data_IF_188489689579
#
_entry.id   IF_188489689579
#
_cell.length_a   1.000
_cell.length_b   1.000
_cell.length_c   1.000
_cell.angle_alpha   90.00
_cell.angle_beta   90.00
_cell.angle_gamma   90.00
#
_symmetry.space_group_name_H-M   'P 1'
#
loop_
_entity.id
_entity.type
_entity.pdbx_description
1 polymer ?
#
# COMPACT_ATOMS: atom_id res chain seq x y z
N UNK A 1 32.92 -3.88 -2.47
CA UNK A 1 32.33 -4.19 -1.29
C UNK A 1 30.61 -3.22 -1.39
N UNK A 2 29.47 -3.78 -2.01
CA UNK A 2 28.46 -3.41 -2.00
C UNK A 2 27.86 -3.07 -0.23
N UNK A 3 28.07 -2.04 0.12
CA UNK A 3 27.82 -2.08 1.80
C UNK A 3 26.28 -2.63 1.91
N UNK A 4 26.03 -3.37 3.15
CA UNK A 4 24.61 -3.64 3.20
C UNK A 4 23.89 -3.00 3.19
N UNK A 5 23.62 -2.29 3.34
CA UNK A 5 23.03 -0.85 3.19
C UNK A 5 22.14 -0.12 2.23
N UNK A 6 23.33 -0.49 0.58
CA UNK A 6 23.01 -0.66 -0.46
C UNK A 6 22.09 -1.45 -1.24
N UNK A 7 22.30 -2.71 -0.69
CA UNK A 7 21.56 -4.00 -1.27
C UNK A 7 20.60 -3.81 -1.01
N UNK A 8 20.15 -3.04 0.96
CA UNK A 8 18.55 -2.81 1.02
C UNK A 8 17.53 -2.07 0.08
N UNK A 9 18.16 -0.90 0.37
CA UNK A 9 17.74 0.63 -0.58
C UNK A 9 17.60 0.06 -1.86
N UNK A 10 18.19 -0.77 -2.42
CA UNK A 10 18.32 -1.67 -3.79
C UNK A 10 16.51 -2.71 -3.93
N UNK A 11 16.46 -3.40 -2.56
CA UNK A 11 15.67 -4.62 -2.48
C UNK A 11 14.32 -3.51 -2.43
N UNK A 12 14.06 -2.20 -1.55
CA UNK A 12 12.92 -1.99 -0.95
C UNK A 12 12.77 -0.78 -2.36
N UNK A 13 13.38 -0.23 -3.15
CA UNK A 13 13.04 0.52 -4.52
C UNK A 13 12.44 -0.18 -6.01
N UNK A 14 13.04 -1.62 -5.23
CA UNK A 14 12.29 -2.80 -6.43
C UNK A 14 11.05 -2.87 -6.25
N UNK A 15 11.14 -2.92 -4.77
CA UNK A 15 9.00 -3.24 -4.23
C UNK A 15 8.20 -2.36 -4.81
N UNK A 16 8.69 -1.17 -5.03
CA UNK A 16 7.80 0.52 -5.06
C UNK A 16 7.60 0.68 -6.64
N UNK A 17 8.87 0.00 -7.24
CA UNK A 17 8.71 -0.23 -8.82
C UNK A 17 7.62 -1.21 -9.45
N UNK A 18 7.52 -2.22 -8.33
CA UNK A 18 6.77 -3.45 -9.09
C UNK A 18 5.39 -3.29 -8.46
N UNK A 19 5.30 -2.41 -7.26
CA UNK A 19 3.92 -2.21 -6.92
C UNK A 19 3.24 -1.52 -7.91
N UNK A 20 4.21 0.06 -8.27
CA UNK A 20 3.51 0.88 -9.55
C UNK A 20 3.15 0.16 -10.83
N UNK A 21 4.28 -0.45 -11.14
CA UNK A 21 4.20 -1.69 -12.34
C UNK A 21 2.60 -1.86 -12.71
N UNK A 22 2.41 -2.91 -10.99
CA UNK A 22 1.41 -4.03 -11.41
C UNK A 22 0.13 -2.98 -11.14
N UNK A 23 0.02 -1.62 -10.92
CA UNK A 23 -1.10 -1.13 -10.98
C UNK A 23 -1.27 -0.68 -11.92
N UNK A 24 -0.08 0.08 -13.02
CA UNK A 24 -0.30 0.50 -14.19
C UNK A 24 -0.62 -0.51 -14.98
N UNK A 25 -0.60 -2.08 -14.50
CA UNK A 25 -1.01 -3.19 -15.67
C UNK A 25 -1.87 -3.60 -15.45
N UNK A 26 -2.62 -3.43 -14.05
CA UNK A 26 -4.16 -3.68 -13.62
C UNK A 26 -5.25 -2.11 -14.33
N UNK A 27 -4.37 -1.19 -14.40
CA UNK A 27 -5.33 0.04 -15.45
C UNK A 27 -5.80 -0.20 -17.05
N UNK A 28 -4.41 -1.18 -17.14
CA UNK A 28 -5.10 -1.64 -18.57
C UNK A 28 -5.96 -2.77 -18.75
N UNK A 29 -6.01 -3.66 -17.98
CA UNK A 29 -7.06 -4.40 -17.18
C UNK A 29 -8.51 -3.82 -17.91
N UNK A 30 -9.11 -2.89 -17.84
CA UNK A 30 -10.00 -2.26 -18.33
C UNK A 30 -11.45 -2.92 -17.43
N UNK A 31 -11.39 -2.51 -16.01
CA UNK A 31 -12.01 -3.13 -14.84
C UNK A 31 -12.79 -2.45 -14.35
N UNK A 32 -14.06 -2.59 -13.61
CA UNK A 32 -14.72 -1.59 -13.40
C UNK A 32 -13.92 -0.62 -11.83
N UNK A 33 -14.65 -0.26 -11.11
CA UNK A 33 -13.81 0.84 -10.04
C UNK A 33 -13.72 -0.02 -8.75
N UNK A 34 -14.64 -0.47 -8.48
CA UNK A 34 -14.73 -1.77 -7.49
C UNK A 34 -13.72 -2.81 -7.45
N UNK A 35 -13.37 -3.52 -8.77
CA UNK A 35 -13.13 -4.59 -8.68
C UNK A 35 -11.55 -4.16 -8.73
N UNK A 36 -10.85 -2.62 -9.94
CA UNK A 36 -9.99 -2.48 -10.18
C UNK A 36 -9.17 -1.75 -8.22
N UNK A 37 -10.18 -1.44 -7.95
CA UNK A 37 -9.88 -1.15 -6.42
C UNK A 37 -9.25 -1.97 -5.13
N UNK A 38 -10.15 -2.94 -5.33
CA UNK A 38 -10.16 -4.46 -4.77
C UNK A 38 -8.75 -5.08 -4.92
N UNK A 39 -8.82 -5.46 -6.36
CA UNK A 39 -7.18 -5.95 -6.81
C UNK A 39 -6.11 -5.06 -6.32
N UNK A 40 -6.11 -3.69 -6.19
CA UNK A 40 -5.29 -2.95 -5.81
C UNK A 40 -5.03 -3.15 -4.55
N UNK A 41 -5.61 -3.39 -3.24
CA UNK A 41 -5.81 -3.21 -2.30
C UNK A 41 -3.94 -4.79 -1.85
N UNK A 42 -4.51 -5.62 -2.92
CA UNK A 42 -3.63 -6.63 -2.72
C UNK A 42 -2.25 -6.49 -3.32
N UNK A 43 -1.89 -5.78 -4.41
CA UNK A 43 -0.83 -5.47 -4.83
C UNK A 43 -0.35 -3.98 -3.78
N UNK A 44 -0.88 -3.45 -3.20
CA UNK A 44 -0.14 -2.20 -1.83
C UNK A 44 0.41 -3.13 -0.90
N UNK A 45 -0.07 -4.11 -0.37
CA UNK A 45 0.20 -5.01 0.38
C UNK A 45 1.01 -5.61 0.16
N UNK A 46 1.56 -5.98 -0.88
CA UNK A 46 2.61 -6.88 -1.55
C UNK A 46 3.86 -6.17 -1.15
N UNK A 47 3.67 -4.79 -1.65
CA UNK A 47 4.63 -3.70 -1.44
C UNK A 47 5.45 -3.10 0.41
N UNK A 48 5.08 -4.28 1.00
CA UNK A 48 5.62 -4.06 2.38
C UNK A 48 6.07 -5.49 2.82
N UNK A 49 7.08 -5.30 3.84
CA UNK A 49 8.40 -6.34 4.06
C UNK A 49 7.46 -8.01 4.66
N UNK A 50 5.55 -7.31 5.50
CA UNK A 50 5.44 -8.33 5.37
C UNK A 50 3.72 -8.22 5.21
N UNK A 51 3.79 -8.33 4.14
CA UNK A 51 2.46 -8.28 3.09
C UNK A 51 0.81 -8.97 3.69
N UNK A 52 1.51 -10.48 4.51
CA UNK A 52 0.43 -11.58 5.14
C UNK A 52 0.10 -10.26 6.70
N UNK A 53 0.35 -9.65 7.02
CA UNK A 53 0.27 -8.81 8.01
C UNK A 53 -0.18 -7.02 7.73
N UNK A 54 -0.50 -6.92 6.39
CA UNK A 54 -0.94 -5.72 6.24
C UNK A 54 -2.65 -5.74 5.86
N UNK A 55 -3.31 -4.99 6.42
CA UNK A 55 -4.68 -4.12 5.60
C UNK A 55 -4.41 -3.26 4.93
N UNK A 56 -5.66 -2.80 4.17
CA UNK A 56 -5.79 -1.69 3.37
C UNK A 56 -6.89 -1.42 3.41
N UNK A 57 -7.26 0.12 3.23
CA UNK A 57 -8.82 0.48 3.60
C UNK A 57 -8.72 1.49 2.40
N UNK A 58 -9.60 1.32 0.87
CA UNK A 58 -9.81 2.96 0.60
C UNK A 58 -10.88 3.53 0.32
N UNK A 59 -11.21 4.90 0.32
CA UNK A 59 -12.07 5.35 -0.09
C UNK A 59 -11.44 6.33 -0.59
N UNK A 60 -13.05 6.20 -1.45
CA UNK A 60 -12.66 6.99 -2.92
C UNK A 60 -14.49 7.47 -3.53
N UNK A 61 -14.68 8.56 -2.85
CA UNK A 61 -16.02 9.38 -3.57
C UNK A 61 -16.94 8.59 -2.15
N UNK A 62 -17.44 7.80 -3.09
CA UNK A 62 -18.92 6.98 -2.18
C UNK A 62 -18.42 5.72 -1.96
N UNK A 63 -17.51 5.08 -2.58
CA UNK A 63 -16.72 3.90 -2.84
C UNK A 63 -15.80 3.15 -1.08
N UNK A 64 -16.27 2.42 -0.57
CA UNK A 64 -15.43 1.65 0.28
C UNK A 64 -14.77 0.46 0.01
N UNK A 65 -13.50 0.41 0.16
CA UNK A 65 -12.91 -1.19 -0.47
C UNK A 65 -12.31 -0.91 1.36
N UNK A 66 -12.05 -2.54 1.17
CA UNK A 66 -11.45 -3.09 2.58
C UNK A 66 -10.77 -4.44 1.87
N UNK A 67 -9.53 -4.58 2.32
CA UNK A 67 -8.70 -5.99 1.66
C UNK A 67 -9.57 -7.13 2.55
N UNK A 68 -9.11 -8.61 1.58
CA UNK A 68 -9.54 -9.58 2.34
C UNK A 68 -9.00 -9.77 3.58
N UNK A 69 -9.77 -10.27 4.65
CA UNK A 69 -9.46 -10.13 6.37
C UNK A 69 -9.02 -8.74 6.73
N UNK A 70 -9.34 -7.63 6.04
CA UNK A 70 -9.58 -6.25 7.19
C UNK A 70 -9.22 -5.93 8.48
N UNK A 71 -8.53 -6.10 9.12
CA UNK A 71 -8.57 -5.16 10.39
C UNK A 71 -7.66 -3.94 10.63
N UNK A 72 -8.24 -2.85 10.93
CA UNK A 72 -7.59 -1.93 11.51
C UNK A 72 -6.36 -2.28 12.97
N UNK A 73 -5.12 -1.50 12.40
CA UNK A 73 -4.12 -1.91 13.86
C UNK A 73 -3.38 -0.72 14.09
N UNK A 74 -3.11 -0.43 15.37
CA UNK A 74 -2.09 0.47 15.75
C UNK A 74 -1.17 1.57 15.01
N UNK A 75 -0.69 0.70 14.14
CA UNK A 75 0.46 1.21 13.12
C UNK A 75 -0.40 1.21 11.98
N UNK A 76 -0.22 2.19 11.33
CA UNK A 76 -0.84 2.86 10.29
C UNK A 76 0.06 3.69 9.29
N UNK A 77 -0.58 3.97 8.10
CA UNK A 77 -0.03 5.04 6.98
C UNK A 77 -1.35 5.49 6.37
N UNK A 78 -1.26 6.83 5.98
CA UNK A 78 -2.72 7.03 5.31
C UNK A 78 -1.78 8.66 3.87
N UNK A 79 -2.49 7.95 3.18
CA UNK A 79 -2.29 9.21 2.26
C UNK A 79 -3.19 9.60 1.01
N UNK A 80 -3.37 10.59 0.92
CA UNK A 80 -4.91 11.60 0.54
C UNK A 80 -4.41 10.81 -1.22
N UNK A 81 -6.04 10.62 -1.39
CA UNK A 81 -6.28 10.76 -3.04
C UNK A 81 -6.85 11.89 -3.46
N UNK A 82 -6.37 12.58 -4.52
CA UNK A 82 -6.22 14.38 -5.08
C UNK A 82 -6.35 14.09 -6.48
N UNK A 83 -6.96 14.41 -6.70
CA UNK A 83 -7.21 15.41 -7.96
C UNK A 83 -7.11 16.56 -8.17
N UNK A 84 -5.77 17.41 -8.55
CA UNK A 84 -5.11 18.50 -8.64
C UNK A 84 -5.21 18.78 -7.16
N UNK A 85 -6.42 20.13 -6.61
CA UNK A 85 -7.03 20.75 -5.18
C UNK A 85 -7.55 20.08 -4.62
N UNK A 86 -8.56 19.15 -4.89
CA UNK A 86 -9.59 18.78 -4.57
C UNK A 86 -8.96 16.91 -4.22
N UNK A 87 -9.56 16.69 -2.80
CA UNK A 87 -9.21 15.19 -1.81
C UNK A 87 -10.52 14.39 -2.31
N UNK A 88 -10.54 13.24 -2.89
CA UNK A 88 -11.53 12.55 -3.39
C UNK A 88 -11.77 11.09 -2.51
N UNK A 89 -10.53 11.29 -1.51
CA UNK A 89 -10.50 9.93 -0.36
C UNK A 89 -9.44 9.66 0.24
N UNK A 90 -9.05 8.64 0.11
CA UNK A 90 -7.76 8.20 1.09
C UNK A 90 -7.47 6.91 1.20
N UNK A 91 -5.92 6.24 1.17
CA UNK A 91 -5.73 5.09 1.52
C UNK A 91 -4.94 5.16 2.52
N UNK A 92 -5.85 3.64 3.25
CA UNK A 92 -4.66 3.81 4.90
C UNK A 92 -4.51 2.28 4.30
N UNK A 93 -3.01 2.15 5.34
CA UNK A 93 -2.55 1.09 5.44
C UNK A 93 -2.43 0.63 6.81
N UNK A 94 -2.58 -0.56 7.21
CA UNK A 94 -2.07 -0.75 8.58
C UNK A 94 -1.42 -1.98 8.88
N UNK A 95 -0.61 -2.31 9.78
CA UNK A 95 -0.22 -3.74 10.31
C UNK A 95 -0.51 -4.39 11.47
N UNK A 96 -0.77 -5.13 11.30
CA UNK A 96 -1.31 -6.21 11.96
C UNK A 96 -0.39 -6.07 13.69
N UNK A 97 -1.41 -5.90 14.59
CA UNK A 97 -1.08 -5.86 16.14
C UNK A 97 -0.06 -7.26 16.16
N UNK A 98 -0.60 -8.01 15.64
CA UNK A 98 0.13 -9.77 15.90
C UNK A 98 1.46 -9.91 15.63
N UNK A 99 2.28 -8.69 14.83
CA UNK A 99 3.15 -8.22 14.39
C UNK A 99 3.88 -7.85 16.46
N UNK A 100 3.44 -7.41 17.29
CA UNK A 100 4.31 -7.23 18.49
C UNK A 100 5.19 -6.29 18.58
N UNK A 101 4.93 -5.26 17.27
CA UNK A 101 6.36 -4.37 17.12
C UNK A 101 5.47 -3.57 17.42
N UNK A 102 6.44 -2.18 18.10
CA UNK A 102 5.91 -0.82 18.04
C UNK A 102 5.58 -0.45 16.99
N UNK A 103 6.52 -0.46 16.33
CA UNK A 103 6.50 0.30 14.55
C UNK A 103 7.01 -0.04 13.82
N UNK A 104 6.38 -0.96 13.03
CA UNK A 104 6.70 -2.08 12.38
C UNK A 104 7.18 -1.63 10.46
N UNK A 105 6.80 -0.33 10.45
CA UNK A 105 7.36 0.55 9.34
C UNK A 105 8.26 0.65 8.75
N UNK A 106 9.06 0.73 8.13
CA UNK A 106 10.35 0.83 7.38
C UNK A 106 10.43 2.69 7.06
N UNK A 107 11.27 3.19 7.20
CA UNK A 107 11.61 4.64 6.42
C UNK A 107 11.03 4.55 5.05
N UNK A 108 11.72 3.61 4.48
CA UNK A 108 11.30 3.23 2.46
C UNK A 108 9.82 3.24 2.83
N UNK A 109 9.48 2.29 3.40
CA UNK A 109 7.85 1.99 3.22
C UNK A 109 6.56 3.35 3.64
N UNK A 110 7.29 4.11 4.35
CA UNK A 110 6.12 5.17 4.24
C UNK A 110 6.26 6.11 3.14
N UNK A 111 7.18 6.04 2.24
CA UNK A 111 6.98 6.58 1.16
C UNK A 111 6.25 5.91 0.17
N UNK A 112 5.61 4.86 0.42
CA UNK A 112 5.22 3.76 -0.81
C UNK A 112 3.61 4.66 -1.12
N UNK A 113 3.14 5.19 -0.36
CA UNK A 113 1.64 6.09 -0.50
C UNK A 113 2.26 7.17 -1.34
N UNK A 114 3.22 7.60 -1.21
CA UNK A 114 3.27 9.33 -1.34
C UNK A 114 3.09 9.52 -3.24
#
# INVERSE_FOLDING_TARGET
>A
MISMNEKEQLTERKKELNCIYRIDKLVEEDLDVQTFLMATTGIIADGFQYPCYISVFIELEDIIIRSTYYREGRNFLISELKNKNKVLGKICVFYSDKLEQNNPFLEEEQHLLD
#
